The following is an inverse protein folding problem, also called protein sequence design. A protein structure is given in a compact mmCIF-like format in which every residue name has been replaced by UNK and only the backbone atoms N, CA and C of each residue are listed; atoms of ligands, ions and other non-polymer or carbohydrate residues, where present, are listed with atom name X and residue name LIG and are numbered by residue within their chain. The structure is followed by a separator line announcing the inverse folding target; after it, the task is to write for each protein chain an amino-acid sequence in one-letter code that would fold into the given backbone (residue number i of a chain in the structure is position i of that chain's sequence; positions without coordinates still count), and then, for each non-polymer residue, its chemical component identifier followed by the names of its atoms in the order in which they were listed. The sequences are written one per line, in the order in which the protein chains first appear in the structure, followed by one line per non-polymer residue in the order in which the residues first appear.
data_IF_975281361661
#
_entry.id   IF_975281361661
#
_cell.length_a   1.000
_cell.length_b   1.000
_cell.length_c   1.000
_cell.angle_alpha   90.00
_cell.angle_beta   90.00
_cell.angle_gamma   90.00
#
_symmetry.space_group_name_H-M   'P 1'
#
loop_
_entity.id
_entity.type
_entity.pdbx_description
1 polymer ?
#
# COMPACT_ATOMS: atom_id res chain seq x y z
N UNK A 1 -63.99 -64.18 3.49
CA UNK A 1 -63.76 -62.90 3.04
C UNK A 1 -62.39 -62.27 4.17
N UNK A 2 -61.29 -62.08 3.63
CA UNK A 2 -60.12 -61.59 4.07
C UNK A 2 -60.00 -60.54 3.50
N UNK A 3 -59.72 -59.45 3.88
CA UNK A 3 -59.48 -57.86 3.49
C UNK A 3 -57.74 -57.83 4.11
N UNK A 4 -57.16 -57.48 2.52
CA UNK A 4 -55.92 -57.13 2.97
C UNK A 4 -55.74 -55.81 2.35
N UNK A 5 -54.77 -54.95 3.72
CA UNK A 5 -54.76 -53.79 4.06
C UNK A 5 -53.32 -53.88 3.88
N UNK A 6 -53.21 -52.81 2.52
CA UNK A 6 -51.79 -52.09 2.03
C UNK A 6 -51.40 -51.06 2.73
N UNK A 7 -50.28 -51.25 3.43
CA UNK A 7 -49.95 -50.25 4.07
C UNK A 7 -48.65 -48.88 3.05
N UNK A 8 -49.16 -48.06 2.60
CA UNK A 8 -48.36 -47.02 1.44
C UNK A 8 -47.44 -46.09 2.52
N UNK A 9 -46.07 -46.82 2.20
CA UNK A 9 -45.08 -45.70 3.11
C UNK A 9 -44.31 -44.91 1.79
N UNK A 10 -45.09 -43.26 2.34
CA UNK A 10 -44.77 -42.49 1.62
C UNK A 10 -43.42 -41.91 2.08
N UNK A 11 -42.17 -42.51 1.48
CA UNK A 11 -40.76 -41.65 1.55
C UNK A 11 -40.01 -40.30 1.48
N UNK A 12 -40.28 -39.41 2.01
CA UNK A 12 -39.62 -38.17 2.16
C UNK A 12 -38.74 -37.83 1.81
N UNK A 13 -38.02 -37.00 0.62
CA UNK A 13 -36.51 -37.25 0.72
C UNK A 13 -36.74 -35.43 1.03
N UNK A 14 -36.26 -35.16 2.00
CA UNK A 14 -35.51 -34.27 2.59
C UNK A 14 -34.30 -32.94 1.92
N UNK A 15 -34.68 -32.44 1.40
CA UNK A 15 -33.53 -31.76 0.42
C UNK A 15 -32.27 -31.04 2.08
N UNK A 16 -31.48 -31.38 2.65
CA UNK A 16 -30.67 -30.61 3.16
C UNK A 16 -29.73 -29.46 2.56
N UNK A 17 -30.05 -28.28 2.30
CA UNK A 17 -28.84 -27.43 2.05
C UNK A 17 -28.23 -27.20 2.62
N UNK A 18 -27.52 -27.58 2.16
CA UNK A 18 -25.68 -26.79 2.98
C UNK A 18 -25.48 -25.41 2.31
N UNK A 19 -25.96 -24.91 3.37
CA UNK A 19 -25.66 -23.46 3.12
C UNK A 19 -23.91 -23.49 3.45
N UNK A 20 -22.87 -23.60 2.91
CA UNK A 20 -21.66 -23.20 2.92
C UNK A 20 -21.46 -21.83 3.57
N UNK A 21 -20.61 -21.63 4.28
CA UNK A 21 -19.93 -20.10 4.91
C UNK A 21 -19.06 -19.75 3.89
N UNK A 22 -19.55 -18.82 3.27
CA UNK A 22 -18.38 -17.48 2.30
C UNK A 22 -17.58 -17.38 3.58
N UNK A 23 -16.32 -17.30 3.59
CA UNK A 23 -15.57 -16.73 4.64
C UNK A 23 -14.97 -15.30 3.79
N UNK A 24 -15.90 -14.45 4.28
CA UNK A 24 -15.91 -13.09 3.85
C UNK A 24 -14.21 -12.61 4.51
N UNK A 25 -13.21 -12.73 3.50
CA UNK A 25 -11.86 -12.02 3.79
C UNK A 25 -12.13 -10.68 4.65
N UNK A 26 -11.35 -10.20 5.87
CA UNK A 26 -11.37 -8.93 5.83
C UNK A 26 -10.15 -8.05 5.12
N UNK A 27 -10.51 -7.16 4.57
CA UNK A 27 -9.83 -6.01 3.64
C UNK A 27 -8.53 -5.91 4.90
N UNK A 28 -7.19 -5.98 3.69
CA UNK A 28 -6.07 -5.80 4.00
C UNK A 28 -6.13 -4.29 4.06
N UNK A 29 -6.45 -3.07 3.56
CA UNK A 29 -6.37 -1.65 3.35
C UNK A 29 -7.64 -1.34 2.66
N UNK A 30 -7.79 0.17 2.60
CA UNK A 30 -9.17 0.86 2.24
C UNK A 30 -8.38 2.27 1.56
N UNK A 31 -8.74 2.41 0.21
CA UNK A 31 -8.39 3.81 -0.01
C UNK A 31 -9.30 4.65 0.24
N UNK A 32 -8.32 5.54 1.38
CA UNK A 32 -8.53 7.11 1.77
C UNK A 32 -8.55 7.95 1.24
N UNK A 33 -7.46 8.29 -0.05
CA UNK A 33 -7.44 9.52 -0.88
C UNK A 33 -7.30 9.51 -2.23
N UNK A 34 -8.13 9.92 -3.22
CA UNK A 34 -7.99 9.25 -4.24
C UNK A 34 -7.79 10.82 -5.45
N UNK A 35 -7.04 10.94 -6.43
CA UNK A 35 -6.90 12.20 -6.79
C UNK A 35 -6.80 11.48 -8.44
N UNK A 36 -7.90 11.67 -9.25
CA UNK A 36 -7.73 11.04 -10.87
C UNK A 36 -7.67 9.98 -11.09
N UNK A 37 -7.24 8.74 -11.45
CA UNK A 37 -7.59 7.35 -11.66
C UNK A 37 -7.33 6.24 -11.18
N UNK A 38 -7.52 5.53 -10.43
CA UNK A 38 -6.82 4.10 -9.95
C UNK A 38 -7.53 2.93 -10.34
N UNK A 39 -7.36 2.05 -10.36
CA UNK A 39 -7.38 0.97 -10.90
C UNK A 39 -6.95 -0.48 -9.87
N UNK A 40 -7.37 -1.91 -9.92
CA UNK A 40 -6.84 -2.48 -9.45
C UNK A 40 -7.05 -4.02 -10.27
N UNK A 41 -5.72 -4.59 -10.82
CA UNK A 41 -6.29 -5.96 -11.67
C UNK A 41 -6.44 -6.96 -9.94
N UNK A 42 -7.33 -7.64 -10.12
CA UNK A 42 -7.53 -8.58 -9.38
C UNK A 42 -6.60 -10.35 -9.21
N UNK A 43 -6.73 -10.83 -8.52
CA UNK A 43 -6.12 -12.27 -8.44
C UNK A 43 -6.70 -13.22 -9.58
N UNK A 44 -7.57 -13.02 -9.87
CA UNK A 44 -8.29 -13.87 -11.24
C UNK A 44 -8.22 -12.85 -12.64
N UNK A 45 -7.27 -11.89 -12.29
CA UNK A 45 -7.25 -11.44 -13.76
C UNK A 45 -8.29 -10.22 -14.14
N UNK A 46 -9.36 -10.38 -13.45
CA UNK A 46 -10.53 -9.00 -14.05
C UNK A 46 -10.28 -7.81 -13.10
N UNK A 47 -10.18 -6.90 -13.74
CA UNK A 47 -9.70 -5.25 -13.93
C UNK A 47 -10.95 -4.73 -13.21
N UNK A 48 -10.78 -3.67 -12.16
CA UNK A 48 -12.04 -2.87 -11.59
C UNK A 48 -11.34 -1.36 -11.52
N UNK A 49 -11.74 -0.18 -11.33
CA UNK A 49 -11.90 0.77 -11.72
C UNK A 49 -12.19 1.30 -9.56
N UNK A 50 -11.39 1.80 -9.07
CA UNK A 50 -11.52 2.01 -7.67
C UNK A 50 -12.07 3.30 -7.59
N UNK A 51 -12.43 3.62 -6.54
CA UNK A 51 -12.83 5.12 -5.53
C UNK A 51 -12.14 5.13 -3.59
N UNK A 52 -12.65 6.49 -3.57
CA UNK A 52 -12.34 6.30 -2.34
C UNK A 52 -13.28 5.24 -1.55
N UNK A 53 -12.62 4.42 -0.29
CA UNK A 53 -13.53 3.55 0.59
C UNK A 53 -13.52 2.11 0.10
N UNK A 54 -13.20 2.14 -1.60
CA UNK A 54 -12.49 0.87 -2.51
C UNK A 54 -11.62 -0.13 -1.42
N UNK A 55 -12.33 -1.39 -0.90
CA UNK A 55 -10.89 -2.52 -0.08
C UNK A 55 -10.18 -2.81 -1.19
N UNK A 56 -8.59 -3.08 -0.57
CA UNK A 56 -7.70 -3.79 -1.19
C UNK A 56 -7.55 -5.12 -0.12
N UNK A 57 -7.05 -6.03 -1.34
CA UNK A 57 -6.46 -7.45 -1.24
C UNK A 57 -5.46 -8.02 -1.31
N UNK A 58 -4.96 -9.10 -0.31
CA UNK A 58 -3.95 -9.56 -0.81
C UNK A 58 -3.80 -10.47 -2.26
N UNK A 59 -3.33 -10.83 -2.96
CA UNK A 59 -3.37 -10.83 -4.69
C UNK A 59 -3.53 -9.64 -5.45
N UNK A 60 -4.13 -8.03 -5.28
CA UNK A 60 -4.20 -7.22 -5.72
C UNK A 60 -3.12 -6.55 -6.55
N UNK A 61 -2.85 -6.11 -7.34
CA UNK A 61 -2.22 -5.12 -8.40
C UNK A 61 -3.05 -3.92 -8.72
N UNK A 62 -2.35 -2.70 -8.18
CA UNK A 62 -3.01 -1.79 -7.84
C UNK A 62 -2.10 -0.18 -8.79
N UNK A 63 -3.01 0.16 -9.48
CA UNK A 63 -2.39 0.88 -10.65
C UNK A 63 -3.13 2.41 -10.70
N UNK A 64 -1.85 3.40 -10.62
CA UNK A 64 -2.51 5.31 -10.72
C UNK A 64 -2.35 4.99 -11.98
N UNK A 65 -3.16 5.64 -12.72
CA UNK A 65 -2.87 6.87 -14.23
C UNK A 65 -1.68 7.33 -14.10
N UNK A 66 -1.98 8.65 -15.24
CA UNK A 66 -1.28 10.04 -15.28
C UNK A 66 -2.00 10.63 -14.62
N UNK A 67 -0.72 11.61 -13.72
CA UNK A 67 -1.57 12.54 -13.15
C UNK A 67 -2.41 12.45 -11.63
N UNK A 68 -1.94 10.88 -11.53
CA UNK A 68 -3.06 10.55 -10.58
C UNK A 68 -2.41 9.75 -9.08
N UNK A 69 -2.91 9.72 -8.13
CA UNK A 69 -2.38 9.51 -6.65
C UNK A 69 -3.44 8.61 -6.23
N UNK A 70 -2.71 8.14 -5.31
CA UNK A 70 -3.64 7.05 -4.39
C UNK A 70 -3.19 7.14 -3.02
N UNK A 71 -3.82 6.91 -1.77
CA UNK A 71 -3.65 6.57 -0.63
C UNK A 71 -4.67 5.78 0.19
N UNK A 72 -4.01 4.51 0.56
CA UNK A 72 -4.21 3.60 0.76
C UNK A 72 -3.75 3.21 1.95
N UNK A 73 -4.63 3.31 3.04
CA UNK A 73 -4.78 2.73 4.86
C UNK A 73 -4.66 0.93 4.93
N UNK A 74 -3.97 0.67 5.57
CA UNK A 74 -3.44 -0.22 5.86
C UNK A 74 -4.30 -1.05 7.44
N UNK A 75 -4.32 -1.91 7.58
CA UNK A 75 -5.41 -2.32 8.97
C UNK A 75 -4.36 -2.12 10.26
N UNK A 76 -2.74 -2.52 9.84
CA UNK A 76 -1.74 -1.97 11.07
C UNK A 76 -1.43 -0.65 11.04
N UNK A 77 -2.14 0.05 10.43
CA UNK A 77 -2.58 1.78 10.50
C UNK A 77 -0.88 2.48 9.53
N UNK A 78 -0.41 1.51 8.50
CA UNK A 78 0.14 1.82 7.84
C UNK A 78 -0.30 2.69 6.39
N UNK A 79 0.00 3.79 6.34
CA UNK A 79 -0.54 3.96 4.89
C UNK A 79 0.46 4.22 3.77
N UNK A 80 0.16 4.05 2.60
CA UNK A 80 1.26 3.71 1.05
C UNK A 80 0.58 5.10 0.04
N UNK A 81 1.38 5.63 -0.56
CA UNK A 81 0.54 6.76 -1.06
C UNK A 81 1.37 6.26 -2.73
N UNK A 82 0.61 6.21 -3.34
CA UNK A 82 1.14 5.98 -5.16
C UNK A 82 1.13 7.15 -5.72
N UNK A 83 2.02 7.39 -6.04
CA UNK A 83 2.54 8.36 -7.44
C UNK A 83 2.05 8.20 -9.03
N UNK A 84 2.02 8.93 -9.57
CA UNK A 84 1.40 9.12 -10.82
C UNK A 84 2.33 7.78 -11.49
N UNK A 85 1.22 6.94 -12.43
CA UNK A 85 1.73 5.83 -13.28
C UNK A 85 2.72 4.59 -12.50
N UNK A 86 1.84 4.40 -11.55
CA UNK A 86 2.51 3.94 -10.77
C UNK A 86 2.33 2.15 -10.52
N UNK A 87 2.46 1.62 -10.38
CA UNK A 87 1.98 -0.23 -10.07
C UNK A 87 2.54 -1.20 -8.74
N UNK A 88 1.89 -1.53 -8.02
CA UNK A 88 2.28 -1.86 -6.79
C UNK A 88 1.24 -2.68 -6.62
N UNK A 89 1.96 -4.23 -5.95
CA UNK A 89 1.23 -5.77 -6.14
C UNK A 89 1.24 -6.37 -4.77
N UNK A 90 0.08 -5.86 -4.20
CA UNK A 90 0.10 -6.38 -2.52
C UNK A 90 0.15 -8.15 -2.94
N UNK A 91 1.45 -8.64 -1.95
CA UNK A 91 1.35 -9.89 -2.32
C UNK A 91 0.65 -10.75 -0.80
N UNK A 92 1.29 -10.16 0.56
CA UNK A 92 1.13 -10.73 1.48
C UNK A 92 0.40 -9.31 2.55
N UNK A 93 -0.62 -9.70 3.28
CA UNK A 93 -0.76 -8.74 4.50
C UNK A 93 -1.48 -9.99 5.39
N UNK A 94 -1.23 -9.82 6.78
CA UNK A 94 -1.41 -10.07 7.95
C UNK A 94 -1.41 -9.52 9.19
N UNK A 95 -2.39 -9.03 9.88
CA UNK A 95 -2.22 -8.24 11.01
C UNK A 95 -3.03 -8.94 12.20
N UNK A 96 -2.23 -9.24 13.64
CA UNK A 96 -2.58 -10.13 14.28
C UNK A 96 -2.38 -9.18 15.68
N UNK A 97 -3.65 -8.48 16.22
CA UNK A 97 -3.39 -7.61 17.60
C UNK A 97 -2.16 -8.33 18.43
N UNK A 98 -2.84 -9.51 18.84
CA UNK A 98 -2.35 -10.69 19.78
C UNK A 98 -1.34 -11.68 19.61
N UNK A 99 -0.50 -11.65 18.19
CA UNK A 99 0.37 -12.44 17.94
C UNK A 99 1.38 -12.13 16.69
N UNK A 100 1.88 -10.69 16.76
CA UNK A 100 3.09 -10.49 16.22
C UNK A 100 4.19 -10.58 15.88
N UNK A 101 4.28 -12.30 15.96
CA UNK A 101 4.71 -12.96 15.35
C UNK A 101 4.50 -13.89 13.64
N UNK A 102 3.14 -13.84 13.76
CA UNK A 102 2.79 -13.92 12.25
C UNK A 102 2.25 -13.03 11.59
N UNK A 103 2.05 -11.72 12.05
CA UNK A 103 2.52 -10.26 11.14
C UNK A 103 2.98 -10.32 9.62
N UNK A 104 2.81 -9.80 8.48
CA UNK A 104 3.26 -10.53 7.43
C UNK A 104 2.69 -8.72 6.76
N UNK A 105 3.47 -8.32 5.79
CA UNK A 105 3.50 -6.74 5.31
C UNK A 105 4.05 -6.91 4.15
N UNK A 106 4.24 -7.46 3.05
CA UNK A 106 4.96 -8.04 1.77
C UNK A 106 3.92 -6.98 0.66
N UNK A 107 4.70 -6.31 -0.24
CA UNK A 107 4.53 -5.67 -1.67
C UNK A 107 5.25 -5.34 -2.35
N UNK A 108 4.87 -5.29 -3.74
CA UNK A 108 6.02 -5.07 -5.01
C UNK A 108 5.75 -3.95 -5.40
N UNK A 109 6.90 -2.77 -5.48
CA UNK A 109 6.72 -1.44 -6.50
C UNK A 109 7.51 -2.54 -8.24
N UNK A 110 5.88 -2.53 -8.67
CA UNK A 110 6.37 -3.14 -10.08
C UNK A 110 6.58 -1.61 -10.71
N UNK A 111 6.59 -0.88 -10.90
CA UNK A 111 7.08 0.54 -11.25
C UNK A 111 6.28 1.47 -10.97
N UNK A 112 7.11 2.74 -11.35
CA UNK A 112 6.68 4.00 -11.06
C UNK A 112 7.15 4.16 -9.42
N UNK A 113 6.40 5.16 -8.66
CA UNK A 113 7.14 5.30 -6.82
C UNK A 113 5.35 5.86 -6.34
N UNK A 114 6.06 5.36 -5.04
CA UNK A 114 5.56 5.50 -3.52
C UNK A 114 5.90 6.02 -2.78
N UNK A 115 5.03 7.19 -1.71
CA UNK A 115 5.82 7.13 -0.44
C UNK A 115 5.05 6.25 0.94
N UNK A 116 5.94 5.85 1.43
CA UNK A 116 5.29 5.05 2.80
C UNK A 116 5.32 5.53 4.10
N UNK A 117 4.11 5.23 5.04
CA UNK A 117 4.60 5.20 6.13
C UNK A 117 4.26 3.84 6.78
N UNK A 118 5.05 3.18 7.79
CA UNK A 118 4.83 1.87 8.16
C UNK A 118 3.79 2.20 9.23
N UNK A 119 3.02 0.89 9.84
CA UNK A 119 1.83 1.13 10.57
C UNK A 119 2.77 0.35 12.04
N UNK A 120 2.09 -0.85 12.53
CA UNK A 120 2.62 -1.40 13.26
C UNK A 120 3.51 -2.77 13.43
N UNK A 121 3.19 -3.22 11.77
CA UNK A 121 3.75 -4.19 11.20
C UNK A 121 5.72 -4.09 11.86
N UNK A 122 5.74 -3.19 10.96
CA UNK A 122 7.54 -2.32 11.09
C UNK A 122 7.73 -1.85 11.93
N UNK A 123 7.05 -2.38 13.59
CA UNK A 123 7.78 -1.50 14.66
C UNK A 123 7.30 -3.23 15.85
N UNK A 124 7.14 -3.62 15.59
CA UNK A 124 7.11 -5.10 16.62
C UNK A 124 6.77 -6.47 15.69
N UNK A 125 7.14 -7.86 17.20
CA UNK A 125 7.49 -8.87 15.92
C UNK A 125 8.99 -9.45 15.29
N UNK A 126 8.43 -9.71 14.39
CA UNK A 126 9.30 -9.99 13.00
C UNK A 126 10.16 -9.10 12.45
N UNK A 127 12.00 -8.57 12.58
CA UNK A 127 11.80 -7.26 11.61
C UNK A 127 11.69 -8.16 10.27
N UNK A 128 11.70 -8.88 9.91
CA UNK A 128 11.57 -8.99 8.42
C UNK A 128 9.99 -9.54 8.03
N UNK A 129 9.00 -8.79 8.74
CA UNK A 129 7.26 -9.04 8.63
C UNK A 129 7.21 -8.04 7.43
N UNK A 130 8.14 -6.86 7.58
CA UNK A 130 7.74 -5.55 6.29
C UNK A 130 8.56 -5.34 5.42
N UNK A 131 8.13 -5.75 4.21
CA UNK A 131 9.18 -6.10 2.90
C UNK A 131 8.33 -4.72 1.68
N UNK A 132 9.29 -4.23 0.96
CA UNK A 132 9.20 -3.78 -0.56
C UNK A 132 9.82 -4.48 -1.76
N UNK A 133 9.24 -5.39 -2.01
CA UNK A 133 9.75 -6.03 -3.29
C UNK A 133 10.06 -5.06 -4.39
N UNK A 134 11.52 -4.89 -5.43
CA UNK A 134 11.41 -4.08 -6.44
C UNK A 134 12.39 -5.02 -7.55
N UNK A 135 12.73 -4.72 -8.48
CA UNK A 135 13.07 -4.78 -9.62
C UNK A 135 14.81 -5.17 -9.60
N UNK A 136 15.40 -4.80 -8.53
CA UNK A 136 16.69 -4.78 -7.82
C UNK A 136 17.13 -4.97 -6.60
N UNK A 137 15.93 -5.27 -5.46
CA UNK A 137 16.64 -5.50 -4.61
C UNK A 137 15.09 -5.78 -3.29
N UNK A 138 15.16 -6.15 -2.22
CA UNK A 138 14.07 -6.27 -1.39
C UNK A 138 14.63 -4.98 -0.30
N UNK A 139 13.36 -4.24 0.23
CA UNK A 139 13.28 -3.26 1.12
C UNK A 139 13.16 -3.57 2.26
N UNK A 140 13.90 -4.21 3.55
CA UNK A 140 13.31 -4.19 4.56
C UNK A 140 12.75 -3.31 5.32
N UNK A 141 11.91 -3.02 6.34
CA UNK A 141 11.25 -1.59 6.85
C UNK A 141 11.38 -1.63 8.05
N UNK A 142 12.10 -0.66 9.13
CA UNK A 142 11.78 -1.02 10.14
C UNK A 142 11.43 0.42 11.13
N UNK A 143 10.31 0.65 11.08
CA UNK A 143 9.93 1.94 11.64
C UNK A 143 9.54 3.22 10.80
N UNK A 144 9.24 3.08 9.76
CA UNK A 144 9.97 4.43 8.93
C UNK A 144 9.00 5.00 7.95
N UNK A 145 9.36 6.40 7.32
CA UNK A 145 8.70 6.59 6.47
C UNK A 145 9.70 6.63 5.38
N UNK A 146 9.21 6.11 4.60
CA UNK A 146 10.22 6.41 3.32
C UNK A 146 9.38 6.41 1.84
N UNK A 147 10.45 6.58 0.86
CA UNK A 147 9.81 6.64 -0.10
C UNK A 147 11.02 5.72 -1.08
N UNK A 148 10.46 5.27 -2.27
CA UNK A 148 10.68 4.26 -3.50
C UNK A 148 9.81 4.47 -4.51
N UNK A 149 11.33 4.86 -5.73
CA UNK A 149 11.13 5.11 -6.68
C UNK A 149 11.75 4.28 -8.11
N UNK A 150 11.11 3.78 -8.87
CA UNK A 150 11.42 2.73 -10.24
C UNK A 150 11.42 3.54 -10.92
N UNK A 151 13.04 3.64 -11.59
CA UNK A 151 13.38 4.94 -12.66
C UNK A 151 14.18 3.52 -13.48
N UNK A 152 14.01 2.13 -13.67
CA UNK A 152 14.18 1.42 -14.85
C UNK A 152 13.29 1.22 -15.71
N UNK A 153 13.93 0.71 -16.78
CA UNK A 153 12.68 -0.18 -17.84
C UNK A 153 12.14 1.22 -18.43
N UNK A 154 10.89 0.95 -18.53
CA UNK A 154 10.38 1.97 -19.72
C UNK A 154 9.59 3.16 -18.91
N UNK A 155 10.45 3.51 -17.27
CA UNK A 155 10.31 4.61 -16.30
C UNK A 155 11.19 5.46 -16.85
N UNK A 156 12.98 4.70 -16.81
CA UNK A 156 13.91 5.46 -17.53
C UNK A 156 14.19 6.56 -18.17
N UNK A 157 14.53 7.81 -17.43
CA UNK A 157 14.96 8.71 -18.84
C UNK A 157 13.19 9.69 -18.80
N UNK A 158 12.34 9.37 -17.80
CA UNK A 158 10.83 9.99 -18.35
C UNK A 158 10.26 10.80 -16.99
N UNK A 159 9.44 11.54 -16.95
CA UNK A 159 8.82 11.89 -15.79
C UNK A 159 9.75 12.64 -15.00
N UNK A 160 9.55 12.25 -13.44
CA UNK A 160 10.21 11.85 -12.23
C UNK A 160 11.82 11.17 -12.43
N UNK A 161 11.52 10.17 -13.51
CA UNK A 161 12.79 9.94 -13.55
C UNK A 161 13.90 10.82 -15.04
N UNK A 162 13.58 11.80 -14.98
CA UNK A 162 14.23 12.12 -16.30
C UNK A 162 15.74 13.19 -15.56
N UNK A 163 16.81 12.70 -16.82
CA UNK A 163 18.07 13.13 -15.74
C UNK A 163 18.68 12.17 -14.83
N UNK A 164 18.36 11.13 -14.45
CA UNK A 164 18.15 9.96 -14.01
C UNK A 164 19.17 9.08 -14.12
N UNK A 165 20.12 8.52 -13.44
CA UNK A 165 20.55 6.76 -14.20
C UNK A 165 19.22 5.95 -14.09
N UNK A 166 19.20 4.86 -14.59
CA UNK A 166 18.41 3.87 -14.72
C UNK A 166 18.54 2.63 -13.28
N UNK A 167 17.83 3.16 -12.48
CA UNK A 167 17.77 2.46 -10.51
C UNK A 167 16.50 2.67 -10.13
N UNK A 168 16.61 1.71 -8.94
CA UNK A 168 15.49 1.89 -7.92
C UNK A 168 16.14 2.83 -6.98
N UNK A 169 15.79 4.04 -6.35
CA UNK A 169 15.89 5.10 -5.71
C UNK A 169 15.08 4.97 -4.22
N UNK A 170 15.73 5.11 -3.19
CA UNK A 170 15.57 5.01 -2.14
C UNK A 170 15.50 6.26 -1.45
N UNK A 171 14.33 7.53 -0.55
CA UNK A 171 14.77 8.59 0.14
C UNK A 171 13.84 7.68 1.58
N UNK A 172 14.89 8.30 2.72
CA UNK A 172 14.54 7.70 4.13
C UNK A 172 14.13 9.05 4.86
N UNK A 173 12.88 9.53 5.14
CA UNK A 173 12.82 10.67 5.76
C UNK A 173 12.31 10.60 7.38
N UNK A 174 12.30 8.96 8.38
CA UNK A 174 12.17 8.92 9.52
C UNK A 174 12.37 7.20 9.34
N UNK A 175 13.55 6.89 10.16
CA UNK A 175 13.52 5.68 10.87
C UNK A 175 14.83 4.98 9.92
N UNK A 176 14.51 3.80 9.67
CA UNK A 176 16.09 3.05 9.02
C UNK A 176 14.86 2.12 7.81
N UNK A 177 15.35 2.29 6.81
CA UNK A 177 15.44 1.26 5.54
C UNK A 177 16.22 0.15 5.11
N UNK A 178 16.17 -1.37 5.04
CA UNK A 178 17.73 -1.79 4.86
C UNK A 178 17.28 -2.65 3.36
N UNK A 179 18.22 -2.25 2.46
CA UNK A 179 17.93 -2.59 0.82
C UNK A 179 18.65 -3.75 0.99
N UNK A 180 18.26 -4.74 0.33
CA UNK A 180 19.38 -6.20 0.13
C UNK A 180 18.83 -6.94 -1.32
N UNK A 181 20.23 -7.39 -2.00
CA UNK A 181 20.31 -8.04 -3.26
C UNK A 181 21.00 -9.00 -3.21
N UNK A 182 21.48 -9.51 -4.29
CA UNK A 182 22.72 -10.49 -4.30
C UNK A 182 23.59 -9.76 -4.14
N UNK A 183 24.05 -8.58 -4.61
CA UNK A 183 25.30 -7.87 -4.43
C UNK A 183 25.59 -7.26 -2.97
N UNK A 184 24.96 -7.91 -2.03
CA UNK A 184 24.88 -7.61 -0.47
C UNK A 184 23.84 -6.83 0.07
N UNK A 185 24.39 -5.60 0.72
CA UNK A 185 23.11 -5.10 1.69
C UNK A 185 23.92 -3.48 1.96
N UNK A 186 22.70 -2.58 2.22
CA UNK A 186 22.98 -1.62 2.59
C UNK A 186 21.91 -0.87 3.44
N UNK A 187 21.87 0.04 4.66
CA UNK A 187 21.44 0.18 5.35
C UNK A 187 21.09 1.70 5.16
N UNK A 188 19.87 2.13 5.20
CA UNK A 188 19.63 4.08 5.11
C UNK A 188 18.80 4.53 6.34
N UNK A 189 19.39 5.53 6.74
CA UNK A 189 18.64 6.04 8.10
C UNK A 189 17.99 7.46 7.00
N UNK A 190 17.01 8.05 8.32
CA UNK A 190 16.70 9.46 8.14
C UNK A 190 17.44 10.46 7.40
N UNK A 191 17.32 10.86 6.16
CA UNK A 191 17.99 11.71 5.68
C UNK A 191 18.92 11.55 4.52
N UNK A 192 18.85 10.19 4.17
CA UNK A 192 20.01 9.32 3.45
C UNK A 192 19.10 8.63 2.58
N UNK A 193 19.59 8.74 1.18
CA UNK A 193 19.41 8.29 0.02
C UNK A 193 19.90 7.36 -0.39
N UNK A 194 19.33 6.36 -1.42
CA UNK A 194 19.80 5.32 -1.96
C UNK A 194 19.41 4.92 -3.18
N UNK A 195 20.20 4.35 -4.21
CA UNK A 195 20.18 4.14 -5.09
C UNK A 195 20.65 2.25 -5.25
N UNK A 196 19.60 1.83 -5.79
CA UNK A 196 19.86 0.41 -6.60
C UNK A 196 20.10 0.03 -8.11
N UNK A 197 21.24 0.08 -8.56
CA UNK A 197 20.85 -0.07 -10.57
C UNK A 197 21.06 -1.56 -10.38
N UNK A 198 20.93 -2.61 -9.77
CA UNK A 198 21.23 -3.93 -10.22
C UNK A 198 20.79 -4.58 -9.35
N UNK A 199 20.45 -6.13 -9.19
CA UNK A 199 20.65 -7.07 -8.65
C UNK A 199 21.64 -7.43 -8.48
N UNK A 200 22.64 -7.55 -8.60
CA UNK A 200 24.22 -8.03 -8.65
C UNK A 200 24.94 -7.25 -8.15
N UNK A 201 24.65 -5.38 -8.10
CA UNK A 201 25.69 -4.80 -7.65
C UNK A 201 25.23 -4.62 -5.95
N UNK A 202 25.99 -4.35 -5.26
CA UNK A 202 25.68 -3.88 -3.72
C UNK A 202 24.69 -2.17 -3.63
N UNK A 203 23.93 -2.08 -2.97
CA UNK A 203 23.40 -0.91 -2.80
C UNK A 203 23.93 0.04 -2.27
N UNK A 204 24.03 1.25 -2.85
CA UNK A 204 24.87 2.58 -2.83
C UNK A 204 24.10 3.78 -2.45
N UNK A 205 25.06 4.49 -1.56
CA UNK A 205 24.41 5.60 -0.76
C UNK A 205 24.43 6.84 -2.01
N UNK A 206 23.29 7.63 -2.07
CA UNK A 206 23.95 9.35 -2.60
C UNK A 206 23.85 10.30 -1.44
N UNK A 207 24.78 10.71 -2.12
CA UNK A 207 25.56 11.81 -1.49
C UNK A 207 24.49 13.19 -1.20
N UNK A 208 23.40 13.05 -2.60
CA UNK A 208 22.39 14.22 -2.34
C UNK A 208 20.90 13.47 -2.72
N UNK A 209 20.14 14.43 -2.17
CA UNK A 209 18.59 14.39 -2.89
C UNK A 209 18.62 14.20 -4.52
N UNK A 210 18.25 12.76 -5.07
CA UNK A 210 17.88 13.04 -6.49
C UNK A 210 16.74 13.45 -7.07
N UNK A 211 15.89 14.10 -5.79
CA UNK A 211 14.80 15.15 -6.26
C UNK A 211 13.67 14.47 -6.74
N UNK A 212 13.49 12.74 -6.11
CA UNK A 212 12.05 12.37 -6.16
C UNK A 212 11.50 12.50 -5.10
N UNK A 213 11.57 13.18 -4.16
CA UNK A 213 10.75 13.45 -3.08
C UNK A 213 9.50 14.24 -3.94
N UNK A 214 8.32 13.68 -3.22
CA UNK A 214 6.96 14.19 -4.26
C UNK A 214 6.20 14.95 -3.04
N UNK A 215 5.58 16.27 -3.58
CA UNK A 215 4.59 16.58 -2.52
C UNK A 215 2.86 15.99 -2.70
N UNK A 216 2.43 15.49 -1.94
CA UNK A 216 1.34 14.52 -1.81
C UNK A 216 0.25 16.31 -2.75
N UNK A 217 -1.32 15.89 -3.36
CA UNK A 217 -1.52 16.84 -3.68
C UNK A 217 -2.30 17.89 -2.31
N UNK A 218 -2.66 19.61 -2.14
CA UNK A 218 -3.59 19.77 -1.24
C UNK A 218 -4.53 19.15 -0.83
N UNK A 219 -5.14 18.41 -1.65
CA UNK A 219 -6.46 17.60 -1.11
C UNK A 219 -5.99 16.21 -0.10
N UNK A 220 -4.66 15.94 -0.29
CA UNK A 220 -4.41 14.99 0.72
C UNK A 220 -3.86 15.52 2.17
N UNK A 221 -3.71 16.95 1.93
CA UNK A 221 -2.94 17.43 2.99
C UNK A 221 -4.12 17.98 4.43
N UNK A 222 -5.14 18.45 3.79
CA UNK A 222 -6.61 18.59 4.52
C UNK A 222 -7.12 17.59 5.28
N UNK A 223 -7.09 16.26 4.85
CA UNK A 223 -7.58 15.46 5.83
C UNK A 223 -6.56 15.14 6.95
N UNK A 224 -5.30 15.43 7.00
CA UNK A 224 -4.73 15.22 8.43
C UNK A 224 -4.80 16.36 9.26
N UNK A 225 -5.82 17.46 8.96
CA UNK A 225 -5.94 18.44 9.70
C UNK A 225 -7.03 18.68 9.99
N UNK A 226 -8.41 17.99 9.54
CA UNK A 226 -9.90 17.34 9.66
C UNK A 226 -10.23 16.97 11.38
N UNK A 227 -9.19 17.05 12.36
CA UNK A 227 -9.79 16.84 13.88
C UNK A 227 -9.62 17.84 14.94
N UNK A 228 -10.27 19.35 14.07
CA UNK A 228 -10.56 20.22 15.41
C UNK A 228 -10.95 21.71 14.05
N UNK A 229 -12.09 21.67 13.24
CA UNK A 229 -12.52 22.93 12.74
C UNK A 229 -13.67 23.25 14.17
N UNK A 230 -13.13 24.03 14.71
CA UNK A 230 -13.71 25.06 16.13
C UNK A 230 -13.50 26.17 15.35
N UNK A 231 -14.95 26.30 15.09
CA UNK A 231 -15.68 27.82 15.11
C UNK A 231 -14.94 28.95 14.96
N UNK A 232 -14.10 29.85 13.98
CA UNK A 232 -13.89 31.09 14.32
C UNK A 232 -14.06 31.95 13.23
N UNK A 233 -15.74 31.68 12.67
CA UNK A 233 -16.43 32.71 12.93
C UNK A 233 -16.68 33.88 13.88
N UNK A 234 -15.88 34.67 13.94
CA UNK A 234 -16.46 36.35 14.67
C UNK A 234 -15.27 37.60 13.89
N UNK A 235 -15.93 37.77 13.43
CA UNK A 235 -15.40 38.90 12.55
C UNK A 235 -15.32 40.08 14.21
N UNK A 236 -14.19 40.59 13.90
CA UNK A 236 -13.98 41.85 14.99
C UNK A 236 -14.27 43.44 13.92
N UNK A 237 -15.47 43.77 13.85
CA UNK A 237 -15.88 45.01 13.12
C UNK A 237 -14.91 46.34 14.31
N UNK A 238 -13.70 46.66 14.07
CA UNK A 238 -13.00 47.70 14.65
C UNK A 238 -13.90 49.02 14.40
N UNK A 239 -14.81 49.64 15.21
CA UNK A 239 -15.61 50.62 15.54
C UNK A 239 -14.63 51.72 15.51
N UNK A 240 -14.24 52.95 14.78
CA UNK A 240 -13.67 54.19 15.03
C UNK A 240 -14.82 55.14 16.14
N UNK A 241 -14.81 55.44 17.15
CA UNK A 241 -15.30 56.24 17.70
C UNK A 241 -14.53 57.49 17.54
N UNK A 242 -15.24 58.81 16.69
CA UNK A 242 -14.83 60.13 17.11
C UNK A 242 -14.97 60.67 18.46
#
# INVERSE_FOLDING_TARGET
MRFSAQALLSLSVGLVIAATPVAVMAAAGTVTQLSGTLSVRKADGSVRILSQKSDIQPGDTINTQRDSFAQIKFGDGAQVTLKPNSSVKLESFNFNQTEPQKDSFVYNLVKGGLRAVSGLIGKRGDEDAYKLGTATATIGIRGTTFGADDCTGAAAGQGACAGLEPAVYVSVSDGEVIAANRGGSANYLAGQFGLIDSAERRPRFLSTDPGLQFTPPASFVQSLTGGSAVNAGRSLECVVRR
#
